data_IF_126711154286
#
_entry.id   IF_126711154286
#
_cell.length_a   1.000
_cell.length_b   1.000
_cell.length_c   1.000
_cell.angle_alpha   90.00
_cell.angle_beta   90.00
_cell.angle_gamma   90.00
#
_symmetry.space_group_name_H-M   'P 1'
#
loop_
_entity.id
_entity.type
_entity.pdbx_description
1 polymer ?
#
# COMPACT_ATOMS: atom_id res chain seq x y z
N UNK A 1 3.38 -1.46 16.05
CA UNK A 1 1.71 -1.55 16.57
C UNK A 1 1.29 -2.83 16.54
N UNK A 2 0.32 -3.69 17.40
CA UNK A 2 0.43 -5.06 16.83
C UNK A 2 -0.47 -5.34 15.75
N UNK A 3 -1.85 -4.68 15.27
CA UNK A 3 -2.46 -4.67 14.05
C UNK A 3 -1.88 -4.60 12.71
N UNK A 4 -0.51 -3.71 12.66
CA UNK A 4 0.29 -3.59 11.86
C UNK A 4 0.88 -5.48 11.57
N UNK A 5 1.18 -5.80 12.55
CA UNK A 5 2.54 -7.06 12.61
C UNK A 5 1.26 -8.14 12.48
N UNK A 6 0.16 -7.99 12.79
CA UNK A 6 -0.72 -9.08 12.78
C UNK A 6 -1.09 -8.93 11.09
N UNK A 7 -1.51 -7.55 10.52
CA UNK A 7 -1.68 -7.78 9.16
C UNK A 7 -0.70 -8.14 8.37
N UNK A 8 0.51 -8.00 8.33
CA UNK A 8 1.37 -8.31 7.54
C UNK A 8 2.10 -9.17 7.67
N UNK A 9 2.05 -9.95 9.08
CA UNK A 9 2.10 -11.56 8.92
C UNK A 9 3.80 -11.37 9.64
N UNK A 10 4.27 -10.77 10.54
CA UNK A 10 5.47 -10.33 10.69
C UNK A 10 5.81 -10.23 12.08
N UNK A 11 6.48 -10.20 13.33
CA UNK A 11 7.04 -10.09 14.66
C UNK A 11 7.72 -8.55 14.31
N UNK A 12 7.45 -8.28 15.69
CA UNK A 12 8.62 -6.38 15.72
C UNK A 12 10.18 -6.96 15.51
N UNK A 13 10.49 -7.67 15.44
CA UNK A 13 12.21 -8.43 15.97
C UNK A 13 12.38 -8.35 14.88
N UNK A 14 11.23 -8.95 13.60
CA UNK A 14 11.85 -8.89 12.10
C UNK A 14 11.65 -7.81 10.95
N UNK A 15 11.03 -6.57 11.43
CA UNK A 15 11.08 -5.52 10.73
C UNK A 15 11.59 -4.37 11.93
N UNK A 16 12.31 -4.13 13.03
CA UNK A 16 12.52 -3.38 13.45
C UNK A 16 14.07 -3.00 13.09
N UNK A 17 14.06 -1.83 12.59
CA UNK A 17 15.40 -1.50 11.87
C UNK A 17 15.16 -1.53 10.58
N UNK A 18 14.58 -2.65 10.03
CA UNK A 18 14.54 -2.73 8.81
C UNK A 18 13.82 -1.75 7.56
N UNK A 19 14.17 -1.30 6.47
CA UNK A 19 13.53 -0.48 5.87
C UNK A 19 12.28 -0.69 4.97
N UNK A 20 11.13 -0.12 4.93
CA UNK A 20 10.23 0.23 4.38
C UNK A 20 9.85 -1.14 2.93
N UNK A 21 11.04 -0.68 2.53
CA UNK A 21 11.14 -1.37 0.90
C UNK A 21 10.89 -3.51 1.31
N UNK A 22 10.72 -3.53 2.27
CA UNK A 22 10.87 -5.14 2.94
C UNK A 22 9.57 -5.56 2.06
N UNK A 23 8.38 -4.65 2.46
CA UNK A 23 6.62 -4.72 2.44
C UNK A 23 6.42 -4.12 1.01
N UNK A 24 7.47 -4.16 0.18
CA UNK A 24 6.69 -3.38 -1.39
C UNK A 24 7.60 -4.57 -2.39
N UNK A 25 7.00 -4.63 -3.44
CA UNK A 25 7.43 -5.33 -4.71
C UNK A 25 8.84 -5.38 -5.17
N UNK A 26 9.11 -6.11 -5.46
CA UNK A 26 10.76 -5.47 -5.67
C UNK A 26 10.48 -4.97 -7.18
N UNK A 27 9.89 -5.29 -8.58
CA UNK A 27 10.01 -4.15 -9.17
C UNK A 27 9.63 -2.80 -8.90
N UNK A 28 8.81 -2.44 -7.89
CA UNK A 28 8.12 -1.46 -7.19
C UNK A 28 9.47 -0.60 -6.74
N UNK A 29 9.78 -1.69 -5.61
CA UNK A 29 11.17 -1.03 -5.32
C UNK A 29 12.02 -0.59 -5.79
N UNK A 30 12.62 -0.92 -6.88
CA UNK A 30 13.45 -0.87 -7.84
C UNK A 30 12.79 0.57 -8.92
N UNK A 31 12.02 1.05 -8.72
CA UNK A 31 10.91 1.92 -9.91
C UNK A 31 11.90 3.49 -9.76
N UNK A 32 11.04 4.53 -10.24
CA UNK A 32 11.31 5.73 -10.04
C UNK A 32 10.26 6.05 -9.14
N UNK A 33 9.08 5.67 -9.27
CA UNK A 33 7.99 5.79 -8.36
C UNK A 33 8.21 5.99 -7.04
N UNK A 34 8.65 4.74 -6.38
CA UNK A 34 9.27 4.19 -4.96
C UNK A 34 10.00 5.30 -4.47
N UNK A 35 11.40 5.95 -5.74
CA UNK A 35 12.14 6.76 -4.68
C UNK A 35 11.45 8.30 -5.19
N UNK A 36 10.71 8.23 -6.02
CA UNK A 36 10.26 10.05 -5.90
C UNK A 36 9.17 10.18 -4.54
N UNK A 37 8.04 9.00 -3.96
CA UNK A 37 7.38 8.58 -2.62
C UNK A 37 8.74 8.74 -1.81
N UNK A 38 9.99 8.25 -1.51
CA UNK A 38 11.01 8.50 -0.05
C UNK A 38 11.38 10.18 -0.80
N UNK A 39 11.43 10.69 -1.85
CA UNK A 39 12.33 11.93 -1.99
C UNK A 39 10.85 13.13 -1.73
N UNK A 40 9.44 12.99 -1.57
CA UNK A 40 8.00 13.85 -1.65
C UNK A 40 8.60 13.57 0.08
N UNK A 41 8.64 12.48 0.71
CA UNK A 41 8.87 12.49 2.18
C UNK A 41 10.02 13.44 2.94
N UNK A 42 10.72 13.07 1.92
CA UNK A 42 12.14 13.79 2.47
C UNK A 42 12.33 15.37 2.39
N UNK A 43 10.96 15.64 1.61
CA UNK A 43 10.44 17.49 1.22
C UNK A 43 9.58 17.76 2.57
N UNK A 44 9.38 16.92 3.64
CA UNK A 44 8.14 17.65 4.63
C UNK A 44 6.49 17.30 3.84
N UNK A 45 6.28 16.83 2.55
CA UNK A 45 5.45 16.42 2.01
C UNK A 45 4.93 15.16 2.12
N UNK A 46 3.44 15.21 2.80
CA UNK A 46 3.05 13.95 2.77
C UNK A 46 2.08 13.26 1.81
N UNK A 47 1.96 11.58 2.09
CA UNK A 47 1.79 11.06 0.83
C UNK A 47 0.72 10.28 1.34
N UNK A 48 -0.76 10.34 0.40
CA UNK A 48 -2.22 9.21 1.11
C UNK A 48 -2.50 8.47 -0.31
N UNK A 49 -3.32 7.49 0.02
CA UNK A 49 -3.52 6.75 -1.26
C UNK A 49 -4.01 5.24 -0.95
N UNK A 50 -4.11 4.34 -1.75
CA UNK A 50 -4.37 3.14 -1.77
C UNK A 50 -2.82 2.51 -2.24
N UNK A 51 -2.14 1.62 -1.06
CA UNK A 51 -1.09 0.82 -1.72
C UNK A 51 -1.12 -0.58 -1.96
N UNK A 52 -0.46 -1.35 -2.71
CA UNK A 52 -0.22 -3.11 -2.44
C UNK A 52 0.75 -2.74 -1.77
N UNK A 53 0.91 -3.96 -0.60
CA UNK A 53 2.04 -4.35 -0.01
C UNK A 53 2.05 -6.06 -0.06
N UNK A 54 3.33 -6.18 0.63
CA UNK A 54 3.56 -8.07 0.53
C UNK A 54 3.91 -8.08 1.80
N UNK A 55 3.02 -9.17 2.25
CA UNK A 55 2.98 -9.64 3.89
C UNK A 55 4.20 -10.75 3.97
N UNK A 56 4.34 -11.44 4.72
CA UNK A 56 5.21 -12.62 5.08
C UNK A 56 4.58 -13.61 3.79
N UNK A 57 5.43 -14.18 3.00
CA UNK A 57 5.30 -15.46 2.28
C UNK A 57 5.23 -14.63 0.72
N UNK A 58 5.02 -13.38 0.87
CA UNK A 58 4.12 -13.03 -0.40
C UNK A 58 2.86 -12.80 -0.86
N UNK A 59 2.30 -12.49 0.73
CA UNK A 59 0.82 -12.69 0.60
C UNK A 59 0.65 -11.11 0.27
N UNK A 60 -0.38 -10.79 -0.79
CA UNK A 60 -0.56 -9.36 -0.81
C UNK A 60 -1.82 -9.02 0.24
N UNK A 61 -1.69 -7.42 0.45
CA UNK A 61 -2.39 -6.71 1.12
C UNK A 61 -2.51 -5.44 0.45
N UNK A 62 -3.76 -5.34 0.10
CA UNK A 62 -4.23 -3.45 0.28
C UNK A 62 -4.14 -3.05 1.50
N UNK A 63 -3.88 -1.79 1.20
CA UNK A 63 -4.22 -0.78 2.42
C UNK A 63 -4.16 0.36 1.62
N UNK A 64 -5.06 1.49 2.47
CA UNK A 64 -5.38 3.06 2.20
C UNK A 64 -4.48 3.38 3.60
N UNK A 65 -3.61 4.20 3.81
CA UNK A 65 -2.83 4.84 3.76
C UNK A 65 -2.23 6.19 4.06
N UNK A 66 -1.99 6.85 4.81
CA UNK A 66 -1.13 7.94 4.85
C UNK A 66 0.16 7.96 5.65
N UNK A 67 1.26 8.45 4.64
CA UNK A 67 2.95 8.65 5.37
C UNK A 67 2.70 10.30 5.48
N UNK A 68 3.53 10.89 6.88
CA UNK A 68 3.31 11.81 7.02
C UNK A 68 4.60 12.41 7.53
N UNK A 69 5.44 12.64 6.70
CA UNK A 69 6.59 13.68 7.72
C UNK A 69 6.56 14.25 9.17
N UNK A 70 7.70 14.06 10.06
CA UNK A 70 7.33 14.30 10.89
C UNK A 70 8.95 15.67 11.24
N UNK A 71 8.21 17.08 11.12
CA UNK A 71 9.60 17.93 10.90
C UNK A 71 10.27 18.04 12.40
N UNK A 72 10.99 18.67 12.60
CA UNK A 72 12.07 19.00 13.63
C UNK A 72 11.95 20.29 13.87
N UNK A 73 12.35 21.43 14.67
CA UNK A 73 12.37 23.11 15.07
C UNK A 73 12.61 23.72 13.96
N UNK A 74 13.59 23.31 13.01
CA UNK A 74 13.93 23.81 11.75
C UNK A 74 13.17 23.50 10.44
N UNK A 75 11.90 22.50 10.61
CA UNK A 75 11.49 22.20 9.54
C UNK A 75 11.75 21.06 8.73
N UNK A 76 13.15 20.48 9.50
CA UNK A 76 13.73 19.20 8.33
C UNK A 76 13.05 17.93 9.57
N UNK A 77 12.78 17.34 7.64
CA UNK A 77 12.20 16.08 8.40
C UNK A 77 12.74 14.83 8.95
N UNK A 78 12.44 14.13 9.69
CA UNK A 78 13.12 13.31 10.94
C UNK A 78 12.63 11.91 10.86
N UNK A 79 11.33 11.99 11.13
CA UNK A 79 10.83 11.04 11.14
C UNK A 79 9.34 10.80 10.13
N UNK A 80 9.07 9.53 9.78
CA UNK A 80 7.58 9.33 8.74
C UNK A 80 6.54 8.48 10.06
N UNK A 81 5.51 9.07 9.99
CA UNK A 81 4.78 8.22 10.69
C UNK A 81 3.54 7.67 9.74
N UNK A 82 3.18 6.65 9.72
CA UNK A 82 1.91 5.75 8.50
C UNK A 82 0.93 5.44 9.68
N UNK A 83 -0.49 6.56 8.85
CA UNK A 83 -1.92 5.83 9.58
C UNK A 83 -2.22 4.67 8.20
N UNK A 84 -2.81 3.49 8.60
CA UNK A 84 -3.20 2.61 7.49
C UNK A 84 -4.54 1.62 7.80
N UNK A 85 -5.19 1.64 7.16
CA UNK A 85 -6.51 0.83 7.09
C UNK A 85 -5.91 -0.55 6.22
N UNK A 86 -6.30 -1.97 6.59
CA UNK A 86 -6.77 -3.12 5.86
C UNK A 86 -7.63 -2.99 4.63
N UNK A 87 -7.22 -2.93 3.61
CA UNK A 87 -8.79 -2.95 2.53
C UNK A 87 -8.91 -4.22 1.40
N UNK A 88 -8.04 -4.73 2.21
CA UNK A 88 -7.97 -6.36 0.93
C UNK A 88 -8.97 -7.08 0.97
N UNK A 89 -9.66 -7.24 1.98
CA UNK A 89 -11.33 -7.86 1.45
C UNK A 89 -12.49 -6.85 0.86
N UNK A 90 -11.65 -6.01 1.22
CA UNK A 90 -12.92 -5.02 0.10
C UNK A 90 -12.40 -4.64 -0.88
N UNK A 91 -11.15 -5.20 -1.62
CA UNK A 91 -10.46 -4.79 -2.95
C UNK A 91 -10.73 -6.35 -3.71
N UNK A 92 -10.74 -7.57 -2.69
CA UNK A 92 -11.16 -8.96 -3.37
C UNK A 92 -12.47 -8.78 -3.94
N UNK A 93 -13.34 -8.35 -2.93
CA UNK A 93 -15.29 -8.80 -2.97
C UNK A 93 -15.25 -7.64 -4.66
N UNK A 94 -14.95 -6.06 -4.65
CA UNK A 94 -14.95 -5.21 -5.71
C UNK A 94 -14.00 -5.80 -7.03
N UNK A 95 -13.05 -6.76 -6.60
CA UNK A 95 -12.44 -7.96 -8.00
C UNK A 95 -13.31 -8.75 -8.60
N UNK A 96 -13.87 -9.33 -8.11
CA UNK A 96 -14.84 -10.57 -7.86
C UNK A 96 -16.30 -10.18 -8.57
N UNK A 97 -16.66 -8.82 -7.71
CA UNK A 97 -18.60 -8.05 -8.04
C UNK A 97 -18.00 -7.76 -10.16
N UNK A 98 -17.12 -6.93 -10.18
CA UNK A 98 -16.51 -6.51 -11.45
C UNK A 98 -16.29 -7.93 -12.71
N UNK A 99 -15.89 -8.69 -12.18
CA UNK A 99 -15.34 -10.09 -12.86
C UNK A 99 -16.99 -10.80 -13.48
N UNK A 100 -17.79 -10.95 -11.84
CA UNK A 100 -19.01 -10.70 -12.63
C UNK A 100 -19.59 -10.27 -13.70
N UNK A 101 -19.96 -8.88 -13.38
CA UNK A 101 -20.50 -8.29 -14.37
C UNK A 101 -20.12 -8.30 -15.81
N UNK A 102 -18.59 -8.25 -16.26
CA UNK A 102 -17.98 -8.43 -17.14
C UNK A 102 -18.82 -9.52 -17.92
N UNK A 103 -18.49 -10.94 -17.20
CA UNK A 103 -19.19 -12.16 -17.68
C UNK A 103 -20.57 -11.86 -18.35
N UNK A 104 -21.39 -11.16 -17.06
CA UNK A 104 -22.81 -11.27 -17.43
C UNK A 104 -22.66 -10.26 -19.00
N UNK A 105 -22.19 -9.19 -19.11
CA UNK A 105 -22.40 -7.89 -19.98
C UNK A 105 -21.52 -9.02 -21.22
N UNK A 106 -20.57 -10.10 -21.09
CA UNK A 106 -20.14 -10.55 -22.77
C UNK A 106 -21.08 -11.65 -22.87
N UNK A 107 -21.85 -12.41 -22.50
CA UNK A 107 -23.09 -13.19 -21.71
C UNK A 107 -24.77 -12.74 -22.81
N UNK A 108 -24.42 -11.39 -22.33
CA UNK A 108 -25.88 -10.87 -22.55
C UNK A 108 -25.50 -9.38 -23.63
N UNK A 109 -24.63 -9.92 -24.82
CA UNK A 109 -24.23 -9.05 -25.79
C UNK A 109 -25.07 -8.09 -26.56
N UNK A 110 -25.56 -7.22 -26.12
CA UNK A 110 -26.63 -6.08 -26.89
C UNK A 110 -25.90 -5.55 -28.40
N UNK A 111 -26.97 -6.48 -28.92
CA UNK A 111 -26.29 -6.15 -30.27
C UNK A 111 -26.77 -4.31 -30.72
N UNK A 112 -26.39 -3.51 -30.57
CA UNK A 112 -26.36 -2.60 -30.86
C UNK A 112 -26.51 -2.11 -32.34
N UNK A 113 -27.32 -1.66 -32.99
CA UNK A 113 -27.71 -1.49 -34.28
C UNK A 113 -27.05 -0.01 -34.39
#
# INVERSE_FOLDING_TARGET
NDNFLSTLGYSLSEIKGQHHSMFVDPDYRNSVDYRLFWDKLGRGEYDAGQYKRLGRGGREIWIQASYNPILDMNGKPFKVVKYATDITQAKLQAADFEGQLKAISKAQAVIEF
#
